data_IF_433265303900
#
_entry.id   IF_433265303900
#
_cell.length_a   1.000
_cell.length_b   1.000
_cell.length_c   1.000
_cell.angle_alpha   90.00
_cell.angle_beta   90.00
_cell.angle_gamma   90.00
#
_symmetry.space_group_name_H-M   'P 1'
#
loop_
_entity.id
_entity.type
_entity.pdbx_description
1 polymer ?
#
# COMPACT_ATOMS: atom_id res chain seq x y z
N UNK A 1 -67.75 -19.38 -24.83
CA UNK A 1 -66.35 -18.79 -25.22
C UNK A 1 -65.37 -18.27 -24.09
N UNK A 2 -64.68 -19.96 -24.22
CA UNK A 2 -63.68 -19.84 -23.46
C UNK A 2 -62.33 -19.34 -24.06
N UNK A 3 -61.99 -17.92 -23.63
CA UNK A 3 -60.36 -17.47 -23.79
C UNK A 3 -59.56 -17.96 -23.07
N UNK A 4 -59.02 -19.29 -23.63
CA UNK A 4 -57.84 -19.69 -23.27
C UNK A 4 -56.50 -18.74 -24.10
N UNK A 5 -56.07 -18.03 -23.25
CA UNK A 5 -54.89 -17.02 -23.08
C UNK A 5 -53.48 -17.93 -23.45
N UNK A 6 -53.43 -17.83 -24.53
CA UNK A 6 -51.73 -19.01 -24.62
C UNK A 6 -50.46 -18.20 -24.35
N UNK A 7 -50.48 -18.01 -23.44
CA UNK A 7 -49.32 -17.52 -23.24
C UNK A 7 -47.91 -18.45 -23.96
N UNK A 8 -47.58 -17.45 -25.06
CA UNK A 8 -46.53 -17.91 -26.04
C UNK A 8 -45.05 -18.42 -25.45
N UNK A 9 -44.97 -18.98 -24.06
CA UNK A 9 -43.73 -19.59 -23.60
C UNK A 9 -43.66 -20.80 -24.73
N UNK A 10 -42.68 -20.85 -25.41
CA UNK A 10 -42.41 -21.30 -26.49
C UNK A 10 -41.33 -23.24 -25.22
N UNK A 11 -42.03 -24.23 -26.08
CA UNK A 11 -41.96 -25.28 -25.28
C UNK A 11 -40.31 -25.36 -25.37
N UNK A 12 -39.13 -24.95 -25.42
CA UNK A 12 -38.16 -25.38 -25.55
C UNK A 12 -37.88 -24.55 -23.81
N UNK A 13 -38.25 -23.00 -23.77
CA UNK A 13 -38.65 -22.45 -22.10
C UNK A 13 -38.91 -23.68 -21.31
N UNK A 14 -39.93 -24.04 -21.37
CA UNK A 14 -40.80 -24.77 -20.25
C UNK A 14 -39.64 -25.93 -19.77
N UNK A 15 -39.34 -26.94 -21.11
CA UNK A 15 -38.48 -27.76 -21.16
C UNK A 15 -37.02 -27.49 -20.56
N UNK A 16 -36.09 -25.94 -20.59
CA UNK A 16 -34.91 -25.85 -19.88
C UNK A 16 -35.75 -25.57 -18.53
N UNK A 17 -36.78 -25.24 -17.89
CA UNK A 17 -36.96 -24.70 -17.14
C UNK A 17 -37.18 -25.91 -15.87
N UNK A 18 -37.59 -26.86 -16.23
CA UNK A 18 -37.91 -28.03 -15.62
C UNK A 18 -36.81 -28.81 -15.49
N UNK A 19 -35.82 -28.77 -16.57
CA UNK A 19 -34.52 -29.57 -16.41
C UNK A 19 -33.76 -28.45 -15.34
N UNK A 20 -33.40 -27.05 -15.43
CA UNK A 20 -32.66 -26.39 -14.35
C UNK A 20 -33.58 -26.87 -13.01
N UNK A 21 -34.54 -26.77 -12.76
CA UNK A 21 -35.46 -27.36 -11.39
C UNK A 21 -34.85 -28.90 -11.01
N UNK A 22 -34.80 -29.86 -11.95
CA UNK A 22 -34.76 -30.88 -11.44
C UNK A 22 -32.98 -30.90 -10.98
N UNK A 23 -32.40 -30.10 -11.59
CA UNK A 23 -30.65 -30.32 -11.02
C UNK A 23 -30.45 -29.85 -10.09
N UNK A 24 -31.42 -28.26 -9.47
CA UNK A 24 -31.24 -27.90 -8.32
C UNK A 24 -31.98 -28.76 -7.21
N UNK A 25 -33.36 -29.48 -7.81
CA UNK A 25 -33.36 -30.92 -6.84
C UNK A 25 -32.89 -31.60 -6.56
N UNK A 26 -32.04 -32.36 -7.87
CA UNK A 26 -31.15 -33.43 -7.50
C UNK A 26 -29.77 -32.88 -6.82
N UNK A 27 -29.44 -31.64 -6.92
CA UNK A 27 -28.20 -31.15 -6.14
C UNK A 27 -28.65 -30.87 -5.03
N UNK A 28 -29.97 -30.63 -3.85
CA UNK A 28 -30.42 -30.71 -2.53
C UNK A 28 -31.17 -31.84 -2.48
N UNK A 29 -31.22 -33.03 -3.31
CA UNK A 29 -31.09 -33.96 -2.83
C UNK A 29 -30.12 -35.02 -2.28
N UNK A 30 -28.64 -34.90 -3.07
CA UNK A 30 -27.41 -35.26 -2.95
C UNK A 30 -27.12 -34.93 -1.71
N UNK A 31 -26.90 -36.33 -0.74
CA UNK A 31 -26.37 -35.70 0.77
C UNK A 31 -25.12 -35.29 1.15
N UNK A 32 -24.87 -34.06 1.26
CA UNK A 32 -23.45 -33.26 1.49
C UNK A 32 -22.51 -34.27 2.49
N UNK A 33 -22.68 -35.22 2.16
CA UNK A 33 -21.60 -36.22 3.43
C UNK A 33 -21.18 -37.46 2.73
N UNK A 34 -20.18 -36.93 1.63
CA UNK A 34 -19.13 -37.93 1.32
C UNK A 34 -17.57 -37.41 0.65
N UNK A 35 -16.95 -36.17 1.30
CA UNK A 35 -15.78 -35.94 1.38
C UNK A 35 -15.30 -36.94 2.49
N UNK A 36 -14.36 -37.86 1.96
CA UNK A 36 -13.56 -38.28 3.27
C UNK A 36 -12.31 -37.85 3.72
N UNK A 37 -12.92 -37.00 4.92
CA UNK A 37 -11.54 -36.83 5.83
C UNK A 37 -11.14 -38.17 6.08
N UNK A 38 -9.59 -37.71 5.74
CA UNK A 38 -8.89 -38.54 6.52
C UNK A 38 -8.41 -38.80 7.75
N UNK A 39 -9.05 -40.04 8.30
CA UNK A 39 -8.62 -39.85 9.79
C UNK A 39 -7.13 -40.38 10.42
N UNK A 40 -6.31 -39.02 10.65
CA UNK A 40 -5.49 -38.83 11.11
C UNK A 40 -5.74 -39.18 12.85
N UNK A 41 -6.07 -40.91 13.06
CA UNK A 41 -6.24 -40.25 14.66
C UNK A 41 -4.63 -41.18 14.65
N UNK A 42 -3.70 -40.86 15.90
CA UNK A 42 -2.55 -41.07 16.08
C UNK A 42 -1.61 -40.09 16.20
N UNK A 43 -1.67 -38.59 16.61
CA UNK A 43 -0.69 -37.57 17.18
C UNK A 43 -1.61 -37.17 19.02
N UNK A 44 -0.68 -37.48 19.99
CA UNK A 44 -1.10 -37.26 21.18
C UNK A 44 -0.76 -35.14 21.13
N UNK A 45 -1.16 -34.45 21.64
CA UNK A 45 -0.81 -33.30 21.64
C UNK A 45 0.76 -33.46 22.24
N UNK A 46 1.90 -33.62 22.20
CA UNK A 46 3.50 -32.98 21.83
C UNK A 46 2.55 -31.69 21.55
N UNK A 47 2.77 -30.85 23.24
CA UNK A 47 2.48 -29.08 22.66
C UNK A 47 4.16 -29.12 22.11
N UNK A 48 3.85 -28.95 21.01
CA UNK A 48 4.33 -27.96 19.72
C UNK A 48 4.54 -26.77 20.28
N UNK A 49 5.32 -25.82 20.89
CA UNK A 49 5.44 -24.83 21.28
C UNK A 49 5.27 -24.09 19.83
N UNK A 50 3.76 -23.13 19.53
CA UNK A 50 3.51 -22.72 18.62
C UNK A 50 5.19 -22.00 17.66
N UNK A 51 5.44 -22.61 17.32
CA UNK A 51 6.84 -21.83 16.55
C UNK A 51 6.81 -20.55 16.88
N UNK A 52 7.11 -19.75 17.61
CA UNK A 52 7.21 -18.17 18.48
C UNK A 52 6.78 -17.74 16.60
N UNK A 53 5.60 -17.16 16.68
CA UNK A 53 5.38 -16.55 15.44
C UNK A 53 6.28 -15.25 15.70
N UNK A 54 6.99 -14.96 14.59
CA UNK A 54 7.80 -14.47 14.21
C UNK A 54 7.78 -13.12 15.14
N UNK A 55 8.40 -12.46 16.16
CA UNK A 55 8.27 -11.59 16.91
C UNK A 55 8.35 -10.51 15.65
N UNK A 56 7.30 -8.96 15.23
CA UNK A 56 7.91 -7.98 14.46
C UNK A 56 9.38 -7.77 14.80
N UNK A 57 10.27 -7.69 13.65
CA UNK A 57 11.20 -6.81 13.58
C UNK A 57 11.28 -6.32 12.51
N UNK A 58 12.17 -4.89 12.66
CA UNK A 58 12.77 -3.80 11.82
C UNK A 58 14.16 -4.75 12.01
N UNK A 59 14.76 -4.29 11.21
CA UNK A 59 16.47 -5.04 10.20
C UNK A 59 16.74 -4.08 9.64
N UNK A 60 17.38 -4.37 8.32
CA UNK A 60 17.72 -3.24 7.55
C UNK A 60 17.24 -2.41 6.64
N UNK A 61 15.97 -3.09 6.56
CA UNK A 61 14.63 -2.65 5.47
C UNK A 61 13.56 -2.67 6.49
N UNK A 62 12.68 -1.65 6.01
CA UNK A 62 10.97 -1.78 6.43
C UNK A 62 10.37 -0.86 5.07
N UNK A 63 9.22 -0.99 5.16
CA UNK A 63 7.93 -0.44 4.27
C UNK A 63 7.09 -0.09 5.07
N UNK A 64 6.42 1.34 5.16
CA UNK A 64 5.59 2.11 5.95
C UNK A 64 4.63 2.29 4.93
N UNK A 65 3.27 2.20 5.83
CA UNK A 65 1.92 2.87 5.20
C UNK A 65 1.71 3.53 6.55
N UNK A 66 1.39 4.95 6.28
CA UNK A 66 0.25 5.53 7.55
C UNK A 66 -0.49 6.39 7.32
N UNK A 67 -2.20 5.62 7.58
CA UNK A 67 -3.41 6.07 7.27
C UNK A 67 -4.03 5.89 8.34
N UNK A 68 -4.74 7.43 8.78
CA UNK A 68 -5.80 6.96 10.13
C UNK A 68 -7.56 6.97 9.41
N UNK A 69 -7.42 6.59 8.01
CA UNK A 69 -8.50 6.49 7.48
C UNK A 69 -9.11 5.68 6.91
N UNK A 70 -9.51 4.41 7.61
CA UNK A 70 -10.55 3.26 7.21
C UNK A 70 -10.63 3.33 5.37
N UNK A 71 -10.49 2.32 5.11
CA UNK A 71 -11.20 1.69 3.85
C UNK A 71 -11.07 0.40 4.08
N UNK A 72 -12.27 -0.37 2.77
CA UNK A 72 -12.08 -1.50 2.72
C UNK A 72 -11.01 -1.63 1.41
N UNK A 73 -9.91 -0.75 1.05
CA UNK A 73 -9.23 -1.30 0.06
C UNK A 73 -7.68 -1.13 0.91
N UNK A 74 -7.91 -0.47 2.26
CA UNK A 74 -6.56 -0.66 3.36
C UNK A 74 -5.80 -2.24 3.66
N UNK A 75 -6.61 -3.19 3.73
CA UNK A 75 -6.30 -4.32 4.01
C UNK A 75 -5.55 -4.97 2.33
N UNK A 76 -6.58 -5.11 1.58
CA UNK A 76 -6.15 -5.69 0.12
C UNK A 76 -5.28 -5.15 -0.26
N UNK A 77 -4.51 -3.08 0.05
CA UNK A 77 -3.33 -2.89 -0.48
C UNK A 77 -2.51 -3.35 0.17
N UNK A 78 -1.94 -3.36 1.72
CA UNK A 78 -0.84 -3.83 2.48
C UNK A 78 -0.70 -4.99 2.00
N UNK A 79 -1.86 -5.55 2.09
CA UNK A 79 -1.45 -7.41 1.58
C UNK A 79 -0.66 -7.09 0.24
N UNK A 80 -0.91 -6.58 -0.63
CA UNK A 80 -0.56 -6.81 -1.81
C UNK A 80 1.20 -6.47 -1.91
N UNK A 81 1.18 -5.14 -1.04
CA UNK A 81 2.70 -4.46 -0.85
C UNK A 81 3.25 -5.78 -0.20
N UNK A 82 2.41 -6.56 1.03
CA UNK A 82 3.35 -7.52 1.22
C UNK A 82 3.70 -8.53 0.53
N UNK A 83 3.02 -9.02 -0.32
CA UNK A 83 3.36 -9.99 -1.27
C UNK A 83 4.64 -9.78 -2.62
N UNK A 84 4.14 -8.86 -2.85
CA UNK A 84 5.42 -7.96 -3.73
C UNK A 84 6.68 -7.84 -3.35
N UNK A 85 6.98 -7.48 -1.98
CA UNK A 85 8.16 -7.05 -1.38
C UNK A 85 8.56 -8.58 -0.94
N UNK A 86 7.76 -9.29 -0.59
CA UNK A 86 8.29 -10.73 0.84
C UNK A 86 8.86 -10.43 1.56
N UNK A 87 9.26 -11.12 2.45
CA UNK A 87 9.08 -11.18 3.67
C UNK A 87 10.62 -10.12 4.23
N UNK A 88 11.89 -9.92 3.03
CA UNK A 88 13.13 -9.15 4.01
C UNK A 88 12.60 -7.75 3.68
N UNK A 89 11.28 -7.46 3.95
CA UNK A 89 10.41 -5.99 4.08
C UNK A 89 9.34 -6.39 5.02
N UNK A 90 9.24 -5.89 6.22
CA UNK A 90 8.46 -5.90 7.15
C UNK A 90 7.51 -4.95 7.08
N UNK A 91 6.28 -4.78 7.55
CA UNK A 91 5.14 -3.60 7.13
C UNK A 91 4.98 -2.86 8.84
N UNK A 92 5.54 -1.52 8.50
CA UNK A 92 4.42 -1.03 9.86
C UNK A 92 3.51 -0.26 8.89
N UNK A 93 2.56 -0.18 9.57
CA UNK A 93 1.09 1.03 9.62
C UNK A 93 1.26 1.65 10.70
N UNK A 94 1.06 2.90 10.41
CA UNK A 94 0.79 3.57 11.67
C UNK A 94 -0.49 4.15 11.08
N UNK A 95 -1.62 4.22 12.47
CA UNK A 95 -2.72 4.79 11.90
C UNK A 95 -3.45 5.12 13.26
N UNK A 96 -4.61 5.52 13.03
CA UNK A 96 -5.64 5.75 14.56
C UNK A 96 -5.87 4.89 14.90
N UNK A 97 -6.60 4.88 16.73
CA UNK A 97 -7.23 4.33 17.08
C UNK A 97 -8.35 3.78 16.67
N UNK A 98 -9.26 3.89 16.40
CA UNK A 98 -10.48 3.65 15.50
C UNK A 98 -10.13 2.82 14.74
N UNK A 99 -9.04 3.12 13.54
CA UNK A 99 -8.94 2.37 12.19
C UNK A 99 -8.15 1.20 12.89
N UNK A 100 -6.52 1.20 14.18
CA UNK A 100 -6.87 -0.20 14.47
C UNK A 100 -7.57 -0.97 15.01
N UNK A 101 -9.02 -0.20 16.05
CA UNK A 101 -10.26 -0.97 16.51
C UNK A 101 -10.72 -1.60 15.55
N UNK A 102 -10.76 -1.03 14.32
CA UNK A 102 -11.86 -2.23 13.03
C UNK A 102 -11.05 -3.20 12.70
N UNK A 103 -9.43 -2.99 12.37
CA UNK A 103 -8.71 -3.85 11.99
C UNK A 103 -8.39 -4.94 13.08
N UNK A 104 -8.59 -4.56 14.42
CA UNK A 104 -8.57 -5.98 15.15
C UNK A 104 -9.94 -6.33 15.68
N UNK A 105 -11.00 -5.89 15.43
CA UNK A 105 -12.35 -6.52 15.10
C UNK A 105 -12.93 -6.09 16.77
N UNK A 106 -11.81 -4.91 17.39
CA UNK A 106 -12.37 -4.81 18.67
C UNK A 106 -13.71 -3.67 18.74
N UNK A 107 -13.95 -2.98 17.59
CA UNK A 107 -15.10 -2.05 17.79
C UNK A 107 -16.33 -2.84 16.75
N UNK A 108 -16.40 -3.80 17.21
CA UNK A 108 -17.83 -4.43 16.57
C UNK A 108 -17.49 -5.08 15.54
N UNK A 109 -17.05 -5.11 14.59
CA UNK A 109 -16.47 -5.19 13.52
C UNK A 109 -15.68 -6.58 13.44
N UNK A 110 -15.58 -7.39 12.11
CA UNK A 110 -15.47 -8.70 11.98
C UNK A 110 -13.42 -8.40 11.67
N UNK A 111 -12.56 -9.15 12.27
CA UNK A 111 -11.87 -8.80 12.16
C UNK A 111 -11.27 -9.56 10.64
N UNK A 112 -10.68 -9.05 9.56
CA UNK A 112 -10.23 -10.17 8.32
C UNK A 112 -9.47 -11.01 8.93
N UNK A 113 -9.34 -12.49 8.02
CA UNK A 113 -9.20 -13.46 8.72
C UNK A 113 -7.35 -13.39 8.18
N UNK A 114 -7.29 -13.06 6.77
CA UNK A 114 -5.93 -12.25 6.49
C UNK A 114 -4.94 -11.39 6.86
N UNK A 115 -5.76 -10.90 7.53
CA UNK A 115 -4.95 -9.59 8.18
C UNK A 115 -4.01 -9.65 9.42
N UNK A 116 -5.36 -10.69 10.17
CA UNK A 116 -4.88 -11.13 11.88
C UNK A 116 -3.69 -12.59 11.34
N UNK A 117 -3.94 -12.98 10.33
CA UNK A 117 -2.69 -14.50 10.18
C UNK A 117 -1.02 -13.74 9.88
N UNK A 118 -1.59 -12.21 8.85
CA UNK A 118 -0.57 -11.84 8.44
C UNK A 118 0.17 -11.15 10.15
N UNK A 119 -0.55 -10.21 10.50
CA UNK A 119 -0.15 -9.31 11.95
C UNK A 119 0.64 -10.81 12.81
N UNK A 120 -0.22 -11.53 12.76
CA UNK A 120 0.46 -13.08 14.19
C UNK A 120 1.78 -13.27 13.15
N UNK A 121 1.83 -13.52 11.77
CA UNK A 121 3.09 -13.93 12.01
C UNK A 121 4.37 -12.74 11.99
N UNK A 122 4.10 -11.74 11.95
CA UNK A 122 4.74 -10.63 12.42
C UNK A 122 5.30 -10.13 11.21
N UNK A 123 5.06 -10.76 9.78
CA UNK A 123 5.11 -9.17 8.39
C UNK A 123 4.72 -7.94 8.57
N UNK A 124 3.40 -8.04 9.70
CA UNK A 124 2.53 -6.72 9.52
C UNK A 124 2.79 -6.28 11.22
N UNK A 125 3.26 -5.22 11.75
CA UNK A 125 3.53 -4.57 12.71
C UNK A 125 2.31 -2.98 12.56
N UNK A 126 1.29 -3.51 13.64
CA UNK A 126 0.20 -2.01 13.69
C UNK A 126 0.45 -1.45 14.76
N UNK A 127 0.62 0.44 14.11
CA UNK A 127 1.57 1.34 15.61
C UNK A 127 0.23 2.38 15.42
N UNK A 128 0.07 3.07 16.49
CA UNK A 128 -0.99 3.98 16.78
C UNK A 128 0.43 5.68 16.72
N UNK A 129 -0.76 6.25 15.76
CA UNK A 129 0.50 7.60 15.52
C UNK A 129 0.04 8.35 16.83
N UNK A 130 0.80 9.41 17.70
CA UNK A 130 0.38 10.26 18.12
C UNK A 130 -0.84 11.45 17.90
N UNK A 131 -1.55 11.85 18.79
CA UNK A 131 -2.46 13.10 18.59
C UNK A 131 -2.17 14.35 17.76
N UNK A 132 -0.70 14.73 18.34
CA UNK A 132 -0.36 15.57 17.47
C UNK A 132 0.29 15.37 16.18
N UNK A 133 -0.03 14.30 15.03
CA UNK A 133 0.11 14.31 13.83
C UNK A 133 -1.25 14.23 13.41
N UNK A 134 -1.97 15.00 12.84
CA UNK A 134 -3.03 15.26 11.92
C UNK A 134 -2.73 14.72 10.42
N UNK A 135 -2.76 13.48 9.89
CA UNK A 135 -2.47 13.16 8.69
C UNK A 135 -3.99 12.64 8.32
N UNK A 136 -5.09 13.78 8.42
CA UNK A 136 -6.03 14.58 7.32
C UNK A 136 -5.95 15.63 6.55
N UNK A 137 -4.99 16.07 6.76
CA UNK A 137 -4.48 17.13 6.05
C UNK A 137 -3.31 17.18 5.73
N UNK A 138 -2.61 17.94 4.42
CA UNK A 138 -1.70 18.03 3.98
C UNK A 138 -0.50 18.99 4.53
N UNK A 139 -0.76 19.72 5.24
CA UNK A 139 -0.03 20.43 6.31
C UNK A 139 0.29 19.16 7.38
N UNK A 140 -0.43 18.51 8.11
CA UNK A 140 -0.22 17.43 9.21
C UNK A 140 0.21 16.17 8.19
N UNK A 141 0.42 15.79 7.45
CA UNK A 141 1.38 15.14 6.49
C UNK A 141 2.84 15.20 6.40
N UNK A 142 2.86 16.07 5.92
CA UNK A 142 4.32 16.92 5.97
C UNK A 142 4.75 17.30 7.05
N UNK A 143 4.27 17.39 8.04
CA UNK A 143 4.74 17.87 9.59
C UNK A 143 5.55 16.25 10.36
N UNK A 144 4.47 15.52 9.47
CA UNK A 144 4.41 13.75 10.19
C UNK A 144 5.95 13.62 9.91
N UNK A 145 6.06 13.40 8.12
CA UNK A 145 7.41 12.93 7.80
C UNK A 145 8.71 14.07 8.06
N UNK A 146 8.70 14.75 8.02
CA UNK A 146 9.82 15.98 8.32
C UNK A 146 9.61 16.08 9.62
N UNK A 147 9.88 15.18 10.43
CA UNK A 147 9.57 15.29 12.10
C UNK A 147 10.58 14.16 12.46
N UNK A 148 11.42 13.86 13.89
CA UNK A 148 12.28 12.74 13.69
C UNK A 148 11.72 11.57 14.21
N UNK A 149 10.61 11.86 14.98
CA UNK A 149 9.95 10.99 15.60
C UNK A 149 9.82 9.66 14.43
N UNK A 150 8.95 9.68 13.35
CA UNK A 150 8.49 8.98 12.42
C UNK A 150 10.14 7.72 12.42
N UNK A 151 10.68 8.88 12.10
CA UNK A 151 12.25 7.85 11.72
C UNK A 151 12.73 7.24 12.62
N UNK A 152 12.97 7.94 13.97
CA UNK A 152 13.22 7.31 15.12
C UNK A 152 12.55 5.54 15.43
N UNK A 153 11.26 5.79 15.17
CA UNK A 153 10.64 4.46 15.25
C UNK A 153 10.96 3.04 14.36
N UNK A 154 11.71 3.82 13.38
CA UNK A 154 11.78 3.33 12.20
C UNK A 154 13.39 2.44 12.23
N UNK A 155 14.23 2.48 13.66
CA UNK A 155 15.15 1.85 13.80
C UNK A 155 15.43 0.56 13.68
N UNK A 156 16.74 -0.13 13.53
CA UNK A 156 17.25 0.18 12.96
C UNK A 156 17.50 0.03 11.25
N UNK A 157 16.37 0.60 10.88
CA UNK A 157 16.57 0.41 8.98
C UNK A 157 17.28 0.93 8.95
N UNK A 158 18.03 1.04 7.41
CA UNK A 158 18.64 1.79 6.31
C UNK A 158 18.08 2.18 5.47
N UNK A 159 16.81 1.48 4.90
CA UNK A 159 16.12 1.24 4.02
C UNK A 159 14.53 1.24 4.48
N UNK A 160 13.84 2.88 3.92
CA UNK A 160 12.42 2.68 4.13
C UNK A 160 11.73 2.98 2.77
N UNK A 161 11.00 2.61 2.51
CA UNK A 161 9.91 1.94 1.53
C UNK A 161 9.10 2.74 2.20
N UNK A 162 8.37 4.36 1.59
CA UNK A 162 7.45 4.70 2.18
C UNK A 162 6.39 4.92 0.94
N UNK A 163 4.89 4.26 1.61
CA UNK A 163 3.59 4.19 0.24
C UNK A 163 2.55 4.82 0.64
N UNK A 164 1.77 5.48 -0.24
CA UNK A 164 0.50 5.78 0.31
C UNK A 164 -0.76 4.89 -0.29
N UNK A 165 -2.17 5.52 0.35
CA UNK A 165 -3.47 4.50 -0.17
C UNK A 165 -3.44 4.60 -1.65
N UNK A 166 -2.94 5.87 -2.46
CA UNK A 166 -2.93 6.13 -3.91
C UNK A 166 -2.11 5.51 -4.42
N UNK A 167 -0.89 4.92 -3.69
CA UNK A 167 0.31 4.26 -4.40
C UNK A 167 0.02 2.54 -5.02
N UNK A 168 1.09 2.11 -5.72
CA UNK A 168 1.02 1.21 -5.69
C UNK A 168 2.39 0.06 -6.67
N UNK A 169 2.97 -0.69 -6.25
CA UNK A 169 4.01 -1.74 -6.62
C UNK A 169 3.23 -2.83 -7.61
N UNK A 170 4.18 -3.06 -9.00
CA UNK A 170 3.51 -3.83 -9.91
C UNK A 170 4.29 -4.93 -9.87
N UNK A 171 3.14 -6.22 -9.66
CA UNK A 171 3.44 -7.41 -9.50
C UNK A 171 4.30 -8.23 -10.96
N UNK A 172 3.98 -7.11 -11.93
CA UNK A 172 4.47 -7.20 -13.30
C UNK A 172 5.82 -6.91 -13.40
N UNK A 173 6.46 -5.88 -12.84
CA UNK A 173 7.87 -4.98 -12.57
C UNK A 173 9.13 -6.16 -12.61
N UNK A 174 9.85 -6.01 -13.38
CA UNK A 174 11.32 -6.57 -13.86
C UNK A 174 11.65 -6.40 -12.63
N UNK A 175 11.59 -4.74 -12.21
CA UNK A 175 12.91 -4.83 -11.33
C UNK A 175 12.17 -5.10 -9.73
N UNK A 176 12.76 -5.05 -9.00
CA UNK A 176 12.36 -5.23 -7.34
C UNK A 176 12.79 -3.89 -6.45
N UNK A 177 12.26 -3.75 -5.48
CA UNK A 177 12.54 -2.48 -4.77
C UNK A 177 13.85 -2.78 -4.09
N UNK A 178 14.43 -3.44 -4.28
CA UNK A 178 16.16 -4.06 -3.84
C UNK A 178 17.09 -3.63 -4.73
N UNK A 179 16.26 -3.68 -6.14
CA UNK A 179 17.36 -2.89 -7.53
C UNK A 179 17.44 -1.33 -6.79
N UNK A 180 16.91 -0.54 -5.95
CA UNK A 180 16.91 0.51 -5.57
C UNK A 180 18.04 0.94 -4.50
N UNK A 181 18.32 0.21 -3.75
CA UNK A 181 19.13 0.19 -2.28
C UNK A 181 20.02 1.35 -2.45
N UNK A 182 20.97 1.13 -3.97
CA UNK A 182 21.64 2.53 -3.95
C UNK A 182 21.65 3.84 -3.63
N UNK A 183 20.05 3.97 -3.75
CA UNK A 183 19.68 5.14 -3.92
C UNK A 183 19.44 5.55 -2.15
N UNK A 184 19.89 7.27 -1.93
CA UNK A 184 19.36 7.44 -0.64
C UNK A 184 18.06 8.00 -0.52
N UNK A 185 17.95 8.67 -1.96
CA UNK A 185 15.63 8.88 -1.91
C UNK A 185 15.71 8.52 -3.67
N UNK A 186 14.85 7.95 -3.75
CA UNK A 186 13.94 8.06 -4.88
C UNK A 186 12.69 7.60 -4.98
N UNK A 187 11.78 8.69 -6.05
CA UNK A 187 10.53 8.75 -5.45
C UNK A 187 10.10 9.18 -7.60
N UNK A 188 8.67 9.19 -8.03
CA UNK A 188 7.90 9.46 -8.94
C UNK A 188 9.08 10.91 -8.63
N UNK A 189 10.05 11.29 -10.04
CA UNK A 189 10.61 12.64 -10.25
C UNK A 189 9.66 13.81 -10.18
N UNK A 190 9.46 14.61 -9.57
CA UNK A 190 8.63 16.05 -10.19
C UNK A 190 9.35 16.98 -11.13
N UNK A 191 10.74 17.24 -11.25
CA UNK A 191 11.25 17.37 -12.62
C UNK A 191 12.22 16.40 -13.81
N UNK A 192 12.48 17.12 -14.53
CA UNK A 192 13.44 16.44 -15.90
C UNK A 192 15.08 16.62 -14.90
N UNK A 193 15.49 17.79 -14.76
CA UNK A 193 16.77 18.19 -14.04
C UNK A 193 17.02 18.60 -12.51
N UNK A 194 16.00 18.92 -12.10
CA UNK A 194 16.21 19.04 -10.46
C UNK A 194 16.11 17.58 -9.67
N UNK A 195 17.00 17.27 -9.13
CA UNK A 195 16.71 15.88 -8.71
C UNK A 195 15.38 16.16 -7.19
N UNK A 196 14.48 16.51 -7.88
CA UNK A 196 13.33 16.47 -6.80
C UNK A 196 12.22 15.21 -6.84
N UNK A 197 11.89 14.40 -5.95
CA UNK A 197 10.98 13.00 -5.57
C UNK A 197 9.90 13.43 -5.09
N UNK A 198 9.12 13.24 -5.62
CA UNK A 198 7.33 12.59 -4.22
C UNK A 198 7.72 11.74 -3.75
N UNK A 199 7.23 12.01 -2.47
CA UNK A 199 7.13 11.26 -1.29
C UNK A 199 5.96 10.22 -0.72
N UNK A 200 5.47 10.02 -2.00
CA UNK A 200 3.98 9.40 -1.55
C UNK A 200 4.21 7.31 -2.11
N UNK A 201 4.92 7.44 -3.50
CA UNK A 201 5.69 5.86 -3.58
C UNK A 201 7.25 6.56 -3.25
N UNK A 202 7.89 5.96 -2.39
CA UNK A 202 9.69 6.39 -2.37
C UNK A 202 10.18 5.61 -1.42
N UNK A 203 11.51 4.76 -1.79
CA UNK A 203 12.53 4.55 -1.11
C UNK A 203 13.54 5.78 -0.54
N UNK A 204 13.78 5.55 0.71
CA UNK A 204 14.23 6.55 1.13
C UNK A 204 15.61 5.65 2.46
N UNK A 205 16.58 7.00 2.20
CA UNK A 205 17.64 6.26 3.12
C UNK A 205 17.66 6.99 4.84
N UNK A 206 17.23 6.05 5.96
CA UNK A 206 16.61 6.56 7.29
C UNK A 206 17.62 7.85 7.47
N UNK A 207 19.35 7.10 7.61
CA UNK A 207 20.29 7.65 8.56
C UNK A 207 20.34 9.09 7.72
N UNK A 208 20.33 9.19 6.30
CA UNK A 208 20.36 10.37 5.92
C UNK A 208 19.35 11.35 6.41
N UNK A 209 18.05 10.94 6.24
CA UNK A 209 17.16 11.49 6.95
C UNK A 209 17.69 11.81 8.08
N UNK A 210 18.14 11.29 8.94
CA UNK A 210 18.33 11.42 10.44
C UNK A 210 19.61 12.55 10.29
N UNK A 211 20.29 12.09 9.53
CA UNK A 211 21.70 13.55 9.72
C UNK A 211 20.94 14.89 9.34
N UNK A 212 20.27 14.67 8.32
CA UNK A 212 19.48 16.14 7.93
C UNK A 212 19.29 16.54 8.93
N UNK A 213 18.00 15.75 9.46
CA UNK A 213 17.35 16.33 10.58
C UNK A 213 17.84 16.57 11.95
N UNK A 214 19.07 16.33 12.51
CA UNK A 214 19.91 16.34 13.50
C UNK A 214 20.61 18.16 13.24
N UNK A 215 21.00 18.20 12.41
CA UNK A 215 21.18 19.46 11.85
C UNK A 215 20.12 20.45 12.73
N UNK A 216 20.20 21.52 13.40
CA UNK A 216 19.13 22.44 14.07
C UNK A 216 18.64 23.53 12.61
N UNK A 217 20.01 23.96 11.68
CA UNK A 217 19.47 24.51 10.70
C UNK A 217 18.40 23.93 9.85
N UNK A 218 18.02 22.48 9.62
CA UNK A 218 16.89 22.16 9.07
C UNK A 218 15.57 21.71 9.84
N UNK A 219 14.86 22.56 9.35
CA UNK A 219 13.47 22.27 10.21
C UNK A 219 12.30 22.77 8.95
N UNK A 220 11.91 22.21 8.28
CA UNK A 220 11.10 22.32 7.26
C UNK A 220 9.45 23.28 7.87
N UNK A 221 9.03 23.01 9.32
CA UNK A 221 8.29 23.61 9.75
C UNK A 221 8.45 25.04 9.57
N UNK A 222 9.85 24.99 10.73
CA UNK A 222 10.15 26.59 10.84
C UNK A 222 10.42 27.61 9.40
N UNK A 223 10.68 26.35 8.26
CA UNK A 223 11.64 27.23 7.30
C UNK A 223 10.26 27.87 6.08
N UNK A 224 9.12 27.07 6.64
CA UNK A 224 8.10 27.50 5.43
C UNK A 224 7.27 28.71 6.54
N UNK A 225 7.58 28.35 7.65
CA UNK A 225 6.60 29.39 8.87
C UNK A 225 7.64 30.73 8.04
N UNK A 226 8.62 30.70 8.29
CA UNK A 226 9.55 31.80 8.48
C UNK A 226 9.69 32.42 6.67
N UNK A 227 9.08 31.72 5.29
CA UNK A 227 8.87 32.11 4.25
C UNK A 227 10.35 31.40 3.60
N UNK A 228 11.33 30.98 3.87
CA UNK A 228 12.61 30.54 3.28
C UNK A 228 12.45 29.59 3.20
N UNK A 229 11.45 28.83 3.06
CA UNK A 229 11.10 27.70 2.43
C UNK A 229 9.79 27.57 1.70
N UNK A 230 9.66 27.72 0.27
CA UNK A 230 8.55 27.90 -0.49
C UNK A 230 8.20 27.09 -1.96
N UNK A 231 8.80 26.09 -2.21
CA UNK A 231 9.43 24.90 -3.39
C UNK A 231 8.42 23.84 -2.65
N UNK A 232 8.20 23.63 -1.89
CA UNK A 232 6.76 22.25 -1.84
C UNK A 232 6.90 21.68 -0.40
N UNK A 233 5.98 20.84 -0.39
CA UNK A 233 6.22 19.70 0.96
C UNK A 233 7.41 18.93 1.51
N UNK A 234 7.12 18.39 2.80
CA UNK A 234 8.81 17.60 2.91
C UNK A 234 9.36 16.66 1.92
N UNK A 235 8.80 16.41 1.19
CA UNK A 235 8.97 15.89 -0.21
C UNK A 235 10.23 16.36 -0.89
N UNK A 236 10.14 17.75 -1.20
CA UNK A 236 10.90 18.01 -2.05
C UNK A 236 11.92 18.90 -1.50
N UNK A 237 11.38 19.22 0.59
CA UNK A 237 12.24 19.79 0.98
C UNK A 237 13.59 18.66 1.58
N UNK A 238 13.41 17.57 1.90
CA UNK A 238 14.04 16.70 2.01
C UNK A 238 15.26 16.17 0.36
N UNK A 239 14.74 16.06 -0.79
CA UNK A 239 15.10 15.80 -1.80
C UNK A 239 16.30 17.25 -1.98
N UNK A 240 15.74 18.35 -1.64
CA UNK A 240 16.84 19.66 -1.78
C UNK A 240 17.80 19.47 -0.52
N UNK A 241 17.67 18.85 0.61
CA UNK A 241 18.72 18.56 1.70
C UNK A 241 19.39 17.48 1.29
N UNK A 242 19.15 16.63 1.09
CA UNK A 242 19.92 15.36 0.37
C UNK A 242 20.77 15.55 -0.83
N UNK A 243 20.44 16.66 -1.83
CA UNK A 243 21.10 17.10 -2.98
C UNK A 243 22.24 18.08 -2.43
N UNK A 244 22.10 18.90 -1.20
CA UNK A 244 22.73 19.89 -0.57
C UNK A 244 23.90 18.98 0.21
N UNK A 245 23.68 18.08 1.28
CA UNK A 245 24.32 17.02 1.64
C UNK A 245 24.89 16.12 0.70
N UNK A 246 25.07 15.81 -0.10
CA UNK A 246 25.93 14.84 -1.11
C UNK A 246 25.48 13.38 -1.11
N UNK A 247 24.35 13.23 -0.64
CA UNK A 247 23.85 12.33 -0.60
C UNK A 247 23.68 11.43 -2.37
N UNK A 248 23.45 10.36 -2.36
CA UNK A 248 23.42 9.54 -3.86
C UNK A 248 21.91 9.49 -4.11
N UNK A 249 21.61 10.15 -5.20
CA UNK A 249 20.41 11.04 -5.76
C UNK A 249 20.66 10.66 -7.03
N UNK A 250 19.27 9.81 -7.69
CA UNK A 250 19.06 9.03 -9.31
C UNK A 250 18.96 10.61 -10.08
N UNK A 251 19.21 10.54 -11.37
CA UNK A 251 18.63 11.61 -12.61
C UNK A 251 17.06 10.98 -12.67
N UNK A 252 16.73 11.71 -13.29
CA UNK A 252 15.21 11.64 -13.88
C UNK A 252 15.09 10.23 -14.69
N UNK A 253 15.79 9.76 -15.32
CA UNK A 253 15.50 8.37 -16.34
C UNK A 253 15.76 7.16 -15.49
N UNK A 254 16.47 7.11 -14.14
CA UNK A 254 16.35 6.34 -13.05
C UNK A 254 14.77 6.45 -12.29
N UNK A 255 15.01 7.82 -11.72
CA UNK A 255 13.66 7.97 -11.10
C UNK A 255 12.52 7.35 -11.60
N UNK A 256 12.09 7.66 -12.90
CA UNK A 256 11.04 7.08 -13.65
C UNK A 256 10.54 5.79 -13.74
N UNK A 257 12.16 4.89 -13.75
CA UNK A 257 11.81 3.23 -13.48
C UNK A 257 11.14 2.57 -12.10
N UNK A 258 11.42 3.82 -11.11
CA UNK A 258 10.94 3.40 -9.67
C UNK A 258 9.69 3.57 -9.79
N UNK A 259 9.80 4.61 -9.93
CA UNK A 259 8.03 5.29 -10.10
C UNK A 259 7.55 6.38 -11.17
N UNK A 260 6.50 6.05 -11.52
CA UNK A 260 5.47 7.44 -11.96
C UNK A 260 4.23 7.87 -11.48
N UNK A 261 4.13 9.17 -11.97
CA UNK A 261 2.48 9.83 -11.31
C UNK A 261 2.20 10.44 -12.40
N UNK A 262 2.80 11.36 -13.30
CA UNK A 262 2.18 12.20 -14.07
C UNK A 262 2.12 11.32 -15.51
N UNK A 263 1.48 12.29 -16.26
CA UNK A 263 0.84 11.79 -18.12
C UNK A 263 2.68 11.53 -18.77
N UNK A 264 3.55 12.42 -18.39
CA UNK A 264 4.68 13.05 -18.91
C UNK A 264 5.48 11.65 -18.56
N UNK A 265 5.47 10.73 -17.30
CA UNK A 265 6.09 9.89 -16.80
C UNK A 265 5.64 8.84 -17.32
N UNK A 266 4.32 8.67 -17.68
CA UNK A 266 3.86 7.26 -18.50
C UNK A 266 4.27 7.51 -20.13
N UNK A 267 4.33 8.65 -20.66
CA UNK A 267 5.20 8.45 -22.30
C UNK A 267 6.78 7.95 -22.28
N UNK A 268 7.43 8.22 -21.14
CA UNK A 268 8.58 7.82 -21.17
C UNK A 268 8.60 6.17 -20.58
N UNK A 269 8.21 6.09 -19.69
CA UNK A 269 8.63 4.43 -18.89
C UNK A 269 6.59 3.86 -19.06
N UNK A 270 6.81 2.74 -19.51
CA UNK A 270 5.88 1.93 -19.53
C UNK A 270 5.31 0.47 -18.72
N UNK A 271 6.80 0.52 -17.89
CA UNK A 271 6.73 -0.63 -17.36
C UNK A 271 7.77 -0.38 -15.80
N UNK A 272 7.29 1.11 -15.11
CA UNK A 272 8.13 1.20 -13.82
C UNK A 272 7.59 0.24 -13.27
N UNK A 273 8.22 0.10 -11.91
CA UNK A 273 8.30 -0.79 -10.68
C UNK A 273 6.54 -0.46 -9.87
N UNK A 274 6.37 1.17 -10.01
CA UNK A 274 5.18 1.19 -9.27
C UNK A 274 4.62 2.72 -9.77
N UNK A 275 3.36 3.16 -8.91
CA UNK A 275 2.73 4.48 -9.59
C UNK A 275 1.92 4.80 -8.42
N UNK A 276 2.19 6.36 -8.36
CA UNK A 276 1.68 6.62 -7.58
C UNK A 276 0.46 8.04 -8.17
N UNK A 277 -0.39 8.43 -7.58
CA UNK A 277 -1.23 9.48 -7.70
C UNK A 277 -1.75 9.25 -9.02
N UNK A 278 -1.60 8.07 -9.74
CA UNK A 278 -1.87 8.13 -11.15
C UNK A 278 -3.16 8.26 -11.46
N UNK A 279 -4.33 7.90 -10.37
CA UNK A 279 -5.98 8.49 -10.47
C UNK A 279 -6.33 9.59 -10.35
N UNK A 280 -5.41 10.61 -10.01
CA UNK A 280 -5.87 11.89 -10.36
C UNK A 280 -4.85 12.86 -11.49
N UNK A 281 -3.61 12.33 -11.73
CA UNK A 281 -2.31 12.82 -12.17
C UNK A 281 -2.41 12.29 -13.88
N UNK A 282 -2.49 11.04 -14.10
CA UNK A 282 -2.37 10.55 -15.12
C UNK A 282 -3.58 9.76 -15.55
N UNK A 283 -5.03 10.20 -15.33
CA UNK A 283 -6.22 9.75 -15.46
C UNK A 283 -6.73 9.31 -16.68
N UNK A 284 -6.13 9.66 -17.83
CA UNK A 284 -6.35 9.33 -19.14
C UNK A 284 -5.78 8.32 -19.66
N UNK A 285 -4.76 7.67 -18.57
CA UNK A 285 -3.71 6.34 -18.67
C UNK A 285 -4.32 5.26 -17.99
N UNK A 286 -5.38 5.47 -16.79
CA UNK A 286 -5.45 4.10 -16.21
C UNK A 286 -5.76 2.95 -16.74
N UNK A 287 -6.47 2.75 -18.17
CA UNK A 287 -6.40 1.99 -19.02
C UNK A 287 -5.19 1.20 -19.38
N UNK A 288 -4.00 1.77 -19.55
CA UNK A 288 -2.78 1.67 -20.32
C UNK A 288 -1.76 0.74 -18.92
N UNK A 289 -1.81 1.85 -17.86
CA UNK A 289 -1.33 1.33 -16.55
C UNK A 289 -2.08 0.08 -15.73
N UNK A 290 -3.31 0.19 -15.99
CA UNK A 290 -4.42 -1.12 -15.43
C UNK A 290 -3.69 -2.79 -16.32
N UNK A 291 -3.08 -2.12 -17.76
CA UNK A 291 -2.90 -3.13 -18.05
C UNK A 291 -1.44 -4.34 -17.68
N UNK A 292 -0.67 -2.69 -17.81
CA UNK A 292 0.87 -2.87 -17.28
C UNK A 292 0.55 -3.81 -15.18
N UNK A 293 -0.68 -3.27 -14.37
CA UNK A 293 -0.56 -2.77 -13.35
C UNK A 293 -1.84 -3.25 -12.82
N UNK A 294 -2.34 -4.17 -13.07
CA UNK A 294 -3.67 -4.05 -12.73
C UNK A 294 -3.87 -4.04 -11.52
N UNK A 295 -2.84 -3.84 -10.49
CA UNK A 295 -3.28 -3.73 -8.95
C UNK A 295 -3.49 -2.18 -8.61
N UNK A 296 -3.11 -1.93 -9.65
CA UNK A 296 -3.62 -0.10 -9.04
C UNK A 296 -5.26 0.10 -9.24
N UNK A 297 -5.59 -0.81 -9.29
CA UNK A 297 -7.47 -0.52 -8.88
C UNK A 297 -7.70 -1.14 -7.77
N UNK A 298 -6.42 -1.65 -6.94
CA UNK A 298 -6.71 -1.51 -5.13
C UNK A 298 -6.43 -0.07 -4.78
N UNK A 299 -5.16 0.60 -5.11
CA UNK A 299 -5.10 2.18 -5.04
C UNK A 299 -6.60 2.78 -5.35
N UNK A 300 -7.34 4.09 -4.48
CA UNK A 300 -7.88 4.99 -4.99
C UNK A 300 -7.16 6.22 -5.06
N UNK A 301 -8.03 7.47 -5.69
CA UNK A 301 -7.37 8.52 -5.45
C UNK A 301 -7.58 9.39 -3.79
N UNK A 302 -5.90 9.80 -3.86
CA UNK A 302 -6.00 10.24 -2.70
C UNK A 302 -6.95 11.20 -2.04
N UNK A 303 -7.34 11.35 -0.71
CA UNK A 303 -8.36 12.20 -0.13
C UNK A 303 -7.75 13.44 0.13
N UNK A 304 -6.69 13.92 0.25
CA UNK A 304 -5.65 15.45 0.51
C UNK A 304 -6.35 16.00 -0.69
N UNK A 305 -6.66 17.36 -0.48
CA UNK A 305 -6.80 18.39 -1.25
C UNK A 305 -5.16 18.94 -2.19
N UNK A 306 -5.40 19.03 -3.30
CA UNK A 306 -3.83 18.96 -4.50
C UNK A 306 -3.74 20.62 -3.93
N UNK A 307 -2.41 21.01 -3.96
CA UNK A 307 -2.06 22.19 -3.94
C UNK A 307 -1.85 22.78 -5.19
N UNK A 308 -2.95 24.19 -5.51
CA UNK A 308 -2.71 24.88 -6.44
C UNK A 308 -1.29 25.24 -7.02
#
# INVERSE_FOLDING_TARGET
MSILIDYGVSRRFVGIALALLAVIYIVRLTPRDMVPTPSFLGAKPETNAVASAGAFQIKEKVALISDTQYSPRLVPLILHFHAVLGPAWPIVLYTSNETSAILAGTNGTRQPAIWHQTVASGAIDVRIIPDTFDLTTRRGVNLYLSRPWLWEQLAPAKHVLVFQADAMLCANAYETVDDFLEWDFIGAPLHTKQKFFNGGLSLRNRDRIMDILRNPANNWENETAAGTWTLGGEDVWFSRRMEESGAHLPDFNKGITFACQHTWHIDHSKTPLGYHKVHKAAAKYLGDIAAWCPEIALAAPGKLEQAE
#
